data_IF_270096817618
#
_entry.id   IF_270096817618
#
_cell.length_a   1.000
_cell.length_b   1.000
_cell.length_c   1.000
_cell.angle_alpha   90.00
_cell.angle_beta   90.00
_cell.angle_gamma   90.00
#
_symmetry.space_group_name_H-M   'P 1'
#
loop_
_entity.id
_entity.type
_entity.pdbx_description
1 polymer ?
#
# COMPACT_ATOMS: atom_id res chain seq x y z
N UNK A 1 -10.27 41.66 51.45
CA UNK A 1 -10.18 41.23 50.07
C UNK A 1 -10.08 40.12 50.13
N UNK A 2 -10.65 38.77 50.01
CA UNK A 2 -10.17 37.09 50.11
C UNK A 2 -10.17 36.66 48.49
N UNK A 3 -8.91 36.73 48.07
CA UNK A 3 -8.77 36.20 46.70
C UNK A 3 -9.18 34.81 46.00
N UNK A 4 -9.99 34.32 45.76
CA UNK A 4 -10.64 33.34 45.10
C UNK A 4 -9.69 32.67 43.82
N UNK A 5 -8.62 31.88 43.92
CA UNK A 5 -8.13 30.97 43.42
C UNK A 5 -8.46 29.98 42.36
N UNK A 6 -8.82 30.15 41.52
CA UNK A 6 -9.98 29.23 40.31
C UNK A 6 -8.20 28.68 39.90
N UNK A 7 -8.97 27.32 40.16
CA UNK A 7 -7.68 26.00 39.82
C UNK A 7 -8.57 25.57 38.61
N UNK A 8 -7.64 25.89 37.09
CA UNK A 8 -7.97 25.68 36.27
C UNK A 8 -7.39 24.02 35.97
N UNK A 9 -8.78 22.98 35.97
CA UNK A 9 -8.66 21.56 35.52
C UNK A 9 -8.17 21.54 34.08
N UNK A 10 -7.15 21.38 33.71
CA UNK A 10 -6.94 20.86 32.12
C UNK A 10 -7.73 19.27 32.14
N UNK A 11 -8.92 19.01 31.30
CA UNK A 11 -9.14 18.26 30.52
C UNK A 11 -8.39 17.76 29.17
N UNK A 12 -7.28 16.79 29.63
CA UNK A 12 -6.85 15.98 28.79
C UNK A 12 -8.35 14.97 28.00
N UNK A 13 -8.81 16.18 26.98
CA UNK A 13 -9.43 15.04 25.94
C UNK A 13 -8.10 13.83 25.62
N UNK A 14 -8.11 12.66 26.24
CA UNK A 14 -7.85 11.94 25.47
C UNK A 14 -8.26 11.27 23.94
N UNK A 15 -7.53 11.92 22.96
CA UNK A 15 -7.45 10.94 22.25
C UNK A 15 -8.09 10.00 21.71
N UNK A 16 -9.08 9.07 20.76
CA UNK A 16 -9.13 8.05 20.82
C UNK A 16 -8.27 7.31 20.10
N UNK A 17 -7.57 7.01 20.82
CA UNK A 17 -6.34 6.23 19.71
C UNK A 17 -7.01 4.65 18.92
N UNK A 18 -7.41 5.34 17.82
CA UNK A 18 -8.26 4.09 16.83
C UNK A 18 -6.84 2.51 16.90
N UNK A 19 -7.37 1.78 17.34
CA UNK A 19 -6.25 0.44 17.81
C UNK A 19 -6.79 -0.26 16.04
N UNK A 20 -7.94 -0.15 15.59
CA UNK A 20 -7.51 -0.92 14.13
C UNK A 20 -7.14 -0.34 13.16
N UNK A 21 -6.69 -0.99 12.08
CA UNK A 21 -6.06 -0.38 10.79
C UNK A 21 -6.96 0.82 10.65
N UNK A 22 -6.45 1.90 9.82
CA UNK A 22 -7.03 2.80 8.81
C UNK A 22 -7.58 1.99 8.26
N UNK A 23 -8.81 2.34 6.92
CA UNK A 23 -9.70 1.24 6.74
C UNK A 23 -9.81 3.07 5.25
N UNK A 24 -9.24 2.48 3.95
CA UNK A 24 -9.64 3.25 3.15
C UNK A 24 -10.70 3.70 2.64
N UNK A 25 -11.41 4.64 1.80
CA UNK A 25 -12.33 4.82 1.64
C UNK A 25 -12.72 3.93 0.34
N UNK A 26 -13.40 2.68 -0.14
CA UNK A 26 -13.63 1.55 -1.13
C UNK A 26 -14.76 1.96 -2.08
N UNK A 27 -15.19 2.81 -1.89
CA UNK A 27 -16.85 3.47 -2.84
C UNK A 27 -17.85 1.83 -1.66
N UNK A 28 -18.95 2.21 -2.90
CA UNK A 28 -20.13 1.32 -2.52
C UNK A 28 -19.61 -0.10 -2.93
N UNK A 29 -18.60 -0.32 -3.94
CA UNK A 29 -18.53 -1.25 -4.27
C UNK A 29 -17.38 -2.65 -3.42
N UNK A 30 -17.59 -4.20 -3.41
CA UNK A 30 -17.00 -4.58 -2.88
C UNK A 30 -16.93 -6.10 -3.63
N UNK A 31 -16.21 -6.56 -3.13
CA UNK A 31 -15.43 -7.16 -3.25
C UNK A 31 -16.33 -9.36 -2.73
N UNK A 32 -16.92 -10.06 -3.73
CA UNK A 32 -17.79 -11.18 -3.58
C UNK A 32 -17.10 -12.01 -1.78
N UNK A 33 -17.78 -12.67 -1.24
CA UNK A 33 -17.23 -13.63 -0.51
C UNK A 33 -16.06 -15.24 -0.74
N UNK A 34 -15.04 -14.64 0.02
CA UNK A 34 -14.05 -15.86 -0.76
C UNK A 34 -14.85 -17.53 -0.27
N UNK A 35 -14.83 -17.97 -1.38
CA UNK A 35 -15.57 -19.40 -1.28
C UNK A 35 -14.03 -20.57 -0.68
N UNK A 36 -14.35 -20.91 -0.27
CA UNK A 36 -13.50 -22.74 0.43
C UNK A 36 -12.93 -23.17 -0.21
N UNK A 37 -11.74 -23.14 -0.41
CA UNK A 37 -10.47 -23.54 -1.31
C UNK A 37 -9.33 -23.96 -0.47
N UNK A 38 -9.71 -25.66 -0.40
CA UNK A 38 -8.55 -26.44 0.35
C UNK A 38 -7.40 -26.40 -0.19
N UNK A 39 -6.12 -26.66 0.97
CA UNK A 39 -4.44 -26.86 0.19
C UNK A 39 -4.70 -27.90 -0.74
N UNK A 40 -4.20 -27.69 -1.53
CA UNK A 40 -3.86 -28.95 -2.71
C UNK A 40 -2.36 -28.77 -3.49
N UNK A 41 -1.89 -27.32 -3.18
CA UNK A 41 -0.21 -27.69 -3.10
C UNK A 41 0.32 -27.54 -2.36
N UNK A 42 1.68 -27.22 -2.52
CA UNK A 42 2.74 -27.19 -1.14
C UNK A 42 3.64 -26.18 -2.25
N UNK A 43 3.39 -24.75 -1.12
CA UNK A 43 4.49 -23.64 -1.79
C UNK A 43 5.12 -22.83 -0.74
N UNK A 44 5.85 -22.91 0.43
CA UNK A 44 5.82 -22.80 1.76
C UNK A 44 6.89 -21.22 1.67
N UNK A 45 6.69 -20.49 0.18
CA UNK A 45 6.69 -19.16 0.31
C UNK A 45 5.51 -18.53 0.84
N UNK A 46 6.25 -17.67 1.52
CA UNK A 46 4.93 -16.12 2.28
C UNK A 46 4.19 -15.63 1.08
N UNK A 47 3.01 -15.47 0.89
CA UNK A 47 2.70 -14.68 -0.37
C UNK A 47 2.34 -13.22 0.29
N UNK A 48 1.89 -12.43 -0.76
CA UNK A 48 2.42 -10.96 -0.58
C UNK A 48 1.20 -10.81 0.35
N UNK A 49 0.37 -10.88 -0.08
CA UNK A 49 -1.10 -10.70 0.69
C UNK A 49 -1.02 -11.23 2.24
N UNK A 50 -0.60 -12.25 2.76
CA UNK A 50 -0.16 -12.61 3.79
C UNK A 50 0.57 -11.79 4.37
N UNK A 51 1.93 -11.67 4.11
CA UNK A 51 2.61 -10.94 4.78
C UNK A 51 2.34 -8.97 4.49
N UNK A 52 1.49 -8.87 3.82
CA UNK A 52 0.58 -7.14 3.86
C UNK A 52 0.02 -7.47 5.26
N UNK A 53 -1.29 -8.15 5.44
CA UNK A 53 -2.12 -8.16 6.51
C UNK A 53 -1.39 -8.20 7.62
N UNK A 54 -0.12 -9.25 7.77
CA UNK A 54 0.66 -8.68 9.11
C UNK A 54 1.67 -7.71 9.42
N UNK A 55 1.68 -7.20 8.07
CA UNK A 55 2.25 -5.02 8.39
C UNK A 55 1.43 -4.64 8.82
N UNK A 56 0.18 -4.59 8.13
CA UNK A 56 -1.11 -3.67 8.34
C UNK A 56 -1.54 -4.09 9.64
N UNK A 57 -1.50 -5.07 10.80
CA UNK A 57 -1.80 -5.51 11.70
C UNK A 57 -0.66 -5.17 12.80
N UNK A 58 0.96 -5.39 12.34
CA UNK A 58 1.87 -5.08 13.29
C UNK A 58 1.77 -2.99 12.95
N UNK A 59 1.25 -2.57 12.22
CA UNK A 59 1.20 -1.08 11.97
C UNK A 59 0.30 -0.63 13.46
N UNK A 60 -1.14 -1.16 13.38
CA UNK A 60 -2.35 -0.87 13.95
C UNK A 60 -1.64 -0.83 15.85
N UNK A 61 -1.81 -2.58 16.19
CA UNK A 61 -1.23 -2.83 17.03
C UNK A 61 0.05 -3.24 17.56
N UNK A 62 1.16 -2.46 17.38
CA UNK A 62 2.13 -2.90 17.34
C UNK A 62 2.91 -4.18 16.67
N UNK A 63 4.16 -4.31 16.61
CA UNK A 63 4.91 -6.19 16.34
C UNK A 63 4.53 -7.25 17.41
N UNK A 64 3.65 -7.65 17.02
CA UNK A 64 3.66 -9.51 17.57
C UNK A 64 4.04 -10.40 16.77
N UNK A 65 4.77 -11.53 17.55
CA UNK A 65 5.20 -12.87 16.84
C UNK A 65 4.03 -13.42 15.82
N UNK A 66 4.22 -13.78 14.65
CA UNK A 66 3.74 -14.50 13.56
C UNK A 66 4.29 -15.76 12.94
N UNK A 67 3.14 -16.52 12.77
CA UNK A 67 4.09 -17.52 11.91
C UNK A 67 3.29 -17.68 10.27
N UNK A 68 3.39 -18.01 9.56
CA UNK A 68 3.11 -17.81 8.39
C UNK A 68 3.33 -19.07 7.21
N UNK A 69 4.58 -20.01 7.21
CA UNK A 69 5.09 -20.70 6.76
C UNK A 69 4.81 -22.14 7.65
N UNK A 70 4.92 -23.33 7.12
CA UNK A 70 4.84 -24.85 7.59
C UNK A 70 5.76 -25.32 6.38
N UNK A 71 6.57 -26.30 6.92
CA UNK A 71 7.55 -27.23 5.81
C UNK A 71 6.03 -28.01 5.24
N UNK A 72 6.42 -28.73 4.13
CA UNK A 72 5.36 -29.40 3.01
C UNK A 72 5.43 -31.08 3.62
N UNK A 73 6.38 -31.71 4.60
CA UNK A 73 6.79 -33.02 5.21
C UNK A 73 5.63 -32.76 6.69
N UNK A 74 5.42 -31.57 6.87
CA UNK A 74 4.48 -31.61 8.39
C UNK A 74 3.09 -32.41 8.39
N UNK A 75 2.64 -33.16 9.31
CA UNK A 75 1.37 -33.42 8.84
C UNK A 75 0.08 -32.43 8.57
N UNK A 76 -0.99 -33.46 8.14
CA UNK A 76 -2.02 -32.94 8.08
C UNK A 76 -1.91 -31.99 6.93
N UNK A 77 -2.89 -31.48 6.00
CA UNK A 77 -3.65 -30.51 5.13
C UNK A 77 -3.68 -29.27 5.99
N UNK A 78 -3.02 -28.02 5.60
CA UNK A 78 -2.69 -26.52 6.14
C UNK A 78 -1.90 -25.61 4.70
N UNK A 79 -2.97 -24.10 5.03
CA UNK A 79 -2.68 -23.10 3.96
C UNK A 79 -1.34 -22.80 4.63
N UNK A 80 -1.10 -22.93 5.79
CA UNK A 80 0.49 -22.77 6.00
C UNK A 80 1.26 -23.53 5.30
N UNK A 81 1.16 -24.17 4.47
CA UNK A 81 2.22 -24.57 3.65
C UNK A 81 2.42 -23.79 2.11
N UNK A 82 1.31 -22.93 2.49
CA UNK A 82 0.98 -22.33 0.60
C UNK A 82 1.21 -20.83 1.09
N UNK A 83 1.36 -20.73 1.81
CA UNK A 83 2.29 -19.44 3.42
C UNK A 83 1.03 -18.45 2.75
N UNK A 84 -0.54 -19.09 2.75
CA UNK A 84 -1.57 -18.05 2.72
C UNK A 84 -2.11 -18.19 3.91
N UNK A 85 -1.88 -18.66 4.75
CA UNK A 85 -2.44 -18.46 6.46
C UNK A 85 -1.70 -17.92 7.60
N UNK A 86 -1.55 -17.21 7.81
CA UNK A 86 -0.93 -16.53 8.97
C UNK A 86 -1.42 -16.22 10.62
N UNK A 87 -1.28 -17.11 11.66
CA UNK A 87 -1.25 -17.16 12.79
C UNK A 87 -0.26 -15.97 13.59
N UNK A 88 -1.11 -15.07 13.96
CA UNK A 88 -0.88 -13.97 14.52
C UNK A 88 -1.14 -13.83 16.19
N UNK A 89 0.15 -14.23 17.18
CA UNK A 89 0.25 -14.60 18.74
C UNK A 89 -0.51 -13.46 19.38
N UNK A 90 -1.21 -14.09 20.12
CA UNK A 90 -2.74 -13.16 20.84
C UNK A 90 -2.88 -14.31 22.04
N UNK A 91 -2.55 -14.48 23.03
CA UNK A 91 -3.01 -15.15 24.30
C UNK A 91 -4.68 -14.86 24.64
N UNK A 92 -5.52 -15.94 24.46
CA UNK A 92 -6.59 -15.55 24.69
C UNK A 92 -7.00 -14.91 26.65
N UNK A 93 -5.92 -15.47 27.15
CA UNK A 93 -6.13 -15.49 29.06
C UNK A 93 -5.46 -14.10 28.96
N UNK A 94 -4.74 -13.83 28.12
CA UNK A 94 -4.52 -12.32 29.29
C UNK A 94 -5.97 -11.37 28.50
N UNK A 95 -5.90 -10.49 29.14
CA UNK A 95 -7.06 -9.33 29.02
C UNK A 95 -6.80 -8.46 27.74
N UNK A 96 -5.07 -7.89 27.63
CA UNK A 96 -5.43 -6.98 26.96
C UNK A 96 -5.07 -7.51 25.33
N UNK A 97 -4.36 -8.79 25.24
CA UNK A 97 -4.30 -9.45 24.16
C UNK A 97 -5.44 -9.93 23.43
N UNK A 98 -5.91 -9.99 24.18
CA UNK A 98 -7.94 -10.57 23.94
C UNK A 98 -7.99 -9.33 23.43
N UNK A 99 -8.31 -8.00 23.92
CA UNK A 99 -8.99 -6.86 23.36
C UNK A 99 -8.49 -6.30 22.08
N UNK A 100 -7.16 -7.06 22.37
CA UNK A 100 -6.74 -6.54 20.70
C UNK A 100 -7.49 -7.57 19.80
N UNK A 101 -7.07 -8.67 20.61
CA UNK A 101 -7.82 -9.93 19.32
C UNK A 101 -8.94 -9.51 18.76
N UNK A 102 -10.32 -9.06 19.86
CA UNK A 102 -11.51 -8.50 20.04
C UNK A 102 -11.40 -7.41 18.61
N UNK A 103 -10.62 -6.71 18.95
CA UNK A 103 -10.45 -5.67 18.12
C UNK A 103 -9.88 -5.46 16.42
N UNK A 104 -9.57 -6.45 16.32
CA UNK A 104 -8.89 -7.09 14.68
C UNK A 104 -10.03 -7.78 14.24
N UNK A 105 -10.85 -8.61 14.62
CA UNK A 105 -11.86 -9.77 14.23
C UNK A 105 -13.40 -8.84 14.30
N UNK A 106 -13.01 -7.30 14.83
CA UNK A 106 -14.30 -6.52 15.05
C UNK A 106 -14.17 -5.87 13.43
N UNK A 107 -12.27 -5.42 13.34
CA UNK A 107 -12.81 -4.28 11.95
C UNK A 107 -12.68 -5.38 10.94
N UNK A 108 -12.33 -7.07 10.65
CA UNK A 108 -12.43 -7.90 9.92
C UNK A 108 -13.81 -7.81 9.32
N UNK A 109 -14.93 -8.11 10.45
CA UNK A 109 -16.13 -8.65 10.49
C UNK A 109 -16.84 -7.16 10.02
N UNK A 110 -16.73 -6.13 10.48
CA UNK A 110 -17.85 -4.99 10.60
C UNK A 110 -18.52 -4.92 9.30
N UNK A 111 -19.88 -4.06 9.59
CA UNK A 111 -20.62 -3.62 8.06
C UNK A 111 -19.72 -2.37 7.72
N UNK A 112 -19.53 -2.11 6.28
CA UNK A 112 -19.21 -0.27 5.97
C UNK A 112 -19.94 0.32 5.68
N UNK A 113 -20.01 1.86 5.69
CA UNK A 113 -20.43 2.81 5.79
C UNK A 113 -21.62 3.03 4.45
N UNK A 114 -21.60 1.96 3.55
CA UNK A 114 -21.94 1.20 2.17
C UNK A 114 -22.98 0.30 2.86
N UNK A 115 -23.19 -0.63 3.73
CA UNK A 115 -24.12 -1.57 4.28
C UNK A 115 -23.37 -2.70 4.01
N UNK A 116 -22.02 -2.59 3.44
CA UNK A 116 -21.51 -4.14 3.02
C UNK A 116 -21.62 -4.85 3.98
N UNK A 117 -21.47 -6.41 4.45
CA UNK A 117 -21.18 -7.00 5.79
C UNK A 117 -19.74 -7.62 5.54
N UNK A 118 -19.34 -7.57 6.34
CA UNK A 118 -17.83 -8.19 7.11
C UNK A 118 -16.97 -7.45 5.61
N UNK A 119 -16.69 -6.60 5.33
CA UNK A 119 -16.26 -5.77 4.42
C UNK A 119 -15.00 -5.89 4.52
N UNK A 120 -14.21 -5.94 5.40
CA UNK A 120 -12.34 -6.03 5.21
C UNK A 120 -12.24 -7.26 5.30
N UNK A 121 -13.02 -8.43 5.48
CA UNK A 121 -12.40 -9.84 5.12
C UNK A 121 -12.34 -10.10 3.90
N UNK A 122 -13.68 -9.43 3.37
CA UNK A 122 -14.22 -9.70 1.53
C UNK A 122 -12.71 -8.75 0.96
N UNK A 123 -12.76 -7.53 1.54
CA UNK A 123 -11.86 -6.93 1.11
C UNK A 123 -10.41 -7.37 0.49
N UNK A 124 -9.89 -8.12 2.19
CA UNK A 124 -8.64 -8.53 2.17
C UNK A 124 -8.31 -10.58 1.58
N UNK A 125 -9.67 -10.64 0.97
CA UNK A 125 -9.56 -11.85 0.73
C UNK A 125 -9.75 -13.06 1.54
N UNK A 126 -10.11 -12.91 2.83
CA UNK A 126 -10.07 -13.64 3.91
C UNK A 126 -10.91 -15.00 3.58
N UNK A 127 -10.80 -16.17 3.87
CA UNK A 127 -11.52 -17.40 3.41
C UNK A 127 -12.11 -17.79 5.09
N UNK A 128 -11.25 -17.84 5.77
CA UNK A 128 -12.00 -17.94 7.21
C UNK A 128 -10.89 -17.52 8.34
N UNK A 129 -11.54 -16.98 9.39
CA UNK A 129 -10.84 -17.07 10.69
C UNK A 129 -10.92 -17.86 11.70
N UNK A 130 -10.15 -18.44 12.78
CA UNK A 130 -10.23 -19.61 13.71
C UNK A 130 -9.23 -18.54 15.24
N UNK A 131 -10.03 -18.32 16.20
CA UNK A 131 -9.78 -17.84 17.55
C UNK A 131 -10.86 -18.52 18.37
N UNK A 132 -10.11 -19.02 19.68
CA UNK A 132 -10.96 -19.28 20.47
C UNK A 132 -12.02 -20.19 20.29
N UNK A 133 -11.37 -21.62 19.85
CA UNK A 133 -12.32 -23.00 19.42
C UNK A 133 -13.89 -22.22 18.75
N UNK A 134 -13.33 -20.90 17.87
CA UNK A 134 -14.70 -20.77 16.77
C UNK A 134 -14.19 -20.22 15.85
N UNK A 135 -14.91 -20.85 14.64
CA UNK A 135 -14.60 -20.30 13.24
C UNK A 135 -15.49 -19.55 12.79
N UNK A 136 -15.07 -18.63 11.71
CA UNK A 136 -15.75 -17.84 11.21
C UNK A 136 -15.31 -17.89 9.95
N UNK A 137 -16.30 -18.13 8.61
CA UNK A 137 -16.03 -18.55 6.91
C UNK A 137 -16.74 -17.73 6.16
N UNK A 138 -16.27 -17.20 5.15
CA UNK A 138 -16.62 -16.41 3.80
C UNK A 138 -18.04 -17.05 3.65
N UNK A 139 -17.51 -18.12 3.12
CA UNK A 139 -18.69 -19.41 2.69
C UNK A 139 -19.75 -19.65 3.56
N UNK A 140 -19.49 -19.38 4.43
CA UNK A 140 -20.56 -19.29 5.91
C UNK A 140 -21.27 -18.51 6.23
N UNK A 141 -20.83 -17.33 5.76
CA UNK A 141 -20.90 -16.01 6.77
C UNK A 141 -22.10 -15.56 7.27
N UNK A 142 -23.10 -15.76 6.65
CA UNK A 142 -24.76 -15.30 6.76
C UNK A 142 -25.00 -16.52 8.04
N UNK A 143 -23.99 -17.53 8.79
CA UNK A 143 -23.98 -18.30 10.40
C UNK A 143 -23.21 -17.61 11.39
N UNK A 144 -22.49 -16.40 10.90
CA UNK A 144 -21.29 -16.04 12.26
C UNK A 144 -20.39 -17.25 12.79
N UNK A 145 -20.07 -16.86 13.83
CA UNK A 145 -19.32 -17.51 14.27
C UNK A 145 -19.71 -19.23 14.91
N UNK A 146 -19.25 -20.15 14.51
CA UNK A 146 -19.28 -21.62 14.68
C UNK A 146 -18.43 -21.79 15.73
N UNK A 147 -18.87 -23.23 16.47
CA UNK A 147 -18.09 -23.99 17.14
C UNK A 147 -17.02 -24.59 16.03
N UNK A 148 -15.66 -24.70 16.47
CA UNK A 148 -14.17 -25.06 15.69
C UNK A 148 -13.83 -26.53 17.01
N UNK A 149 -14.38 -27.78 16.00
CA UNK A 149 -13.32 -28.46 17.05
C UNK A 149 -12.25 -29.21 16.45
N UNK A 150 -11.20 -28.83 15.81
CA UNK A 150 -10.05 -28.83 14.81
C UNK A 150 -9.21 -29.32 16.50
N UNK A 151 -8.01 -29.96 16.08
CA UNK A 151 -6.85 -30.33 17.09
C UNK A 151 -6.46 -29.22 18.10
N UNK A 152 -6.07 -27.76 17.68
CA UNK A 152 -5.51 -26.78 18.04
C UNK A 152 -7.11 -25.81 17.93
N UNK A 153 -7.05 -25.40 19.38
CA UNK A 153 -8.12 -25.02 19.91
C UNK A 153 -8.21 -22.81 19.41
N UNK A 154 -6.67 -22.52 19.02
CA UNK A 154 -6.14 -21.24 18.63
C UNK A 154 -6.81 -20.26 19.90
N UNK A 155 -6.33 -20.71 21.14
CA UNK A 155 -6.17 -19.75 22.34
C UNK A 155 -5.06 -18.93 22.41
N UNK A 156 -4.03 -19.02 21.91
CA UNK A 156 -2.78 -18.50 21.58
C UNK A 156 -2.59 -17.74 20.60
N UNK A 157 -3.10 -17.69 19.23
CA UNK A 157 -3.26 -17.06 17.97
C UNK A 157 -4.45 -16.78 17.40
N UNK A 158 -4.57 -16.01 16.64
CA UNK A 158 -5.79 -15.65 15.68
C UNK A 158 -5.41 -16.66 14.62
N UNK A 159 -5.87 -17.62 13.73
CA UNK A 159 -5.72 -17.88 12.81
C UNK A 159 -6.53 -17.25 11.27
N UNK A 160 -5.71 -16.65 10.51
CA UNK A 160 -6.21 -16.06 9.02
C UNK A 160 -6.16 -17.06 8.09
N UNK A 161 -6.93 -17.37 7.17
CA UNK A 161 -6.30 -18.22 5.89
C UNK A 161 -6.91 -16.77 4.99
N UNK A 162 -6.29 -16.61 4.14
CA UNK A 162 -6.50 -16.03 2.75
C UNK A 162 -7.01 -16.83 1.46
N UNK A 163 -7.98 -16.84 1.17
CA UNK A 163 -8.65 -16.95 -0.59
C UNK A 163 -6.71 -16.80 -1.58
N UNK A 164 -6.47 -17.26 -2.42
CA UNK A 164 -5.65 -17.22 -3.54
C UNK A 164 -5.36 -15.77 -4.05
N UNK A 165 -6.67 -14.89 -4.15
CA UNK A 165 -7.01 -13.50 -4.58
C UNK A 165 -5.97 -12.55 -3.26
N UNK A 166 -6.73 -12.94 -2.11
CA UNK A 166 -6.02 -12.28 -1.32
C UNK A 166 -4.76 -12.35 -1.09
N UNK A 167 -4.06 -13.74 -1.06
CA UNK A 167 -2.88 -14.00 -0.56
C UNK A 167 -1.98 -13.12 -2.31
N UNK A 168 -2.35 -13.27 -3.74
CA UNK A 168 -1.79 -13.17 -4.13
C UNK A 168 -1.99 -11.25 -3.91
N UNK A 169 -2.66 -10.68 -3.28
CA UNK A 169 -3.03 -9.15 -3.86
C UNK A 169 -3.67 -8.62 -4.79
N UNK A 170 -4.74 -9.84 -5.11
CA UNK A 170 -5.88 -9.15 -6.32
C UNK A 170 -7.40 -8.76 -6.03
N UNK A 171 -7.38 -8.45 -4.47
CA UNK A 171 -8.76 -8.24 -3.89
C UNK A 171 -8.22 -6.76 -3.75
N UNK A 172 -9.87 -5.87 -3.81
CA UNK A 172 -9.95 -4.81 -3.99
C UNK A 172 -9.04 -4.07 -2.35
N UNK A 173 -8.97 -4.12 -1.61
CA UNK A 173 -8.35 -4.01 -0.06
C UNK A 173 -6.77 -3.95 -1.07
N UNK A 174 -6.02 -4.50 -1.66
CA UNK A 174 -4.74 -4.49 -2.49
C UNK A 174 -4.33 -3.28 -3.40
N UNK A 175 -5.83 -3.59 -4.28
CA UNK A 175 -5.62 -2.49 -5.58
C UNK A 175 -6.27 -2.21 -5.59
N UNK A 176 -7.38 -1.23 -4.96
CA UNK A 176 -7.84 0.01 -4.59
C UNK A 176 -6.78 1.14 -4.77
N UNK A 177 -7.09 2.15 -5.31
CA UNK A 177 -6.70 2.99 -5.81
C UNK A 177 -7.42 4.49 -5.46
N UNK A 178 -7.32 5.16 -4.80
CA UNK A 178 -8.33 6.32 -4.68
C UNK A 178 -8.86 6.79 -5.27
N UNK A 179 -10.29 6.84 -5.23
CA UNK A 179 -11.01 7.87 -6.54
C UNK A 179 -10.16 9.15 -6.15
N UNK A 180 -9.44 9.80 -7.51
CA UNK A 180 -8.80 11.00 -7.45
C UNK A 180 -7.20 11.07 -6.90
N UNK A 181 -6.99 9.61 -6.30
CA UNK A 181 -5.45 9.82 -6.10
C UNK A 181 -4.79 9.69 -7.32
N UNK A 182 -4.53 10.81 -7.47
CA UNK A 182 -3.25 11.89 -8.85
C UNK A 182 -2.00 10.91 -7.93
N UNK A 183 -1.03 10.21 -9.38
CA UNK A 183 0.26 9.76 -9.59
C UNK A 183 1.00 10.78 -9.20
N UNK A 184 0.58 12.06 -8.84
CA UNK A 184 1.83 13.00 -8.83
C UNK A 184 1.18 13.80 -7.32
N UNK A 185 1.24 13.71 -6.42
CA UNK A 185 0.99 14.34 -5.24
C UNK A 185 2.92 14.00 -4.16
N UNK A 186 3.56 15.41 -4.35
CA UNK A 186 4.67 15.24 -3.74
C UNK A 186 4.54 15.21 -1.92
N UNK A 187 3.61 16.03 -1.93
CA UNK A 187 3.25 16.69 -0.37
C UNK A 187 2.56 15.29 0.21
N UNK A 188 1.41 14.28 -0.30
CA UNK A 188 1.00 12.94 0.03
C UNK A 188 -0.39 13.07 0.54
N UNK A 189 -0.92 14.68 -0.11
CA UNK A 189 -2.20 15.18 0.53
C UNK A 189 -3.50 14.38 -0.27
N UNK A 190 -2.92 13.27 -1.40
CA UNK A 190 -4.34 13.36 -2.43
C UNK A 190 -4.08 14.25 -3.48
N UNK A 191 -4.05 15.42 -3.63
CA UNK A 191 -4.17 16.37 -5.08
C UNK A 191 -2.19 16.07 -5.96
N UNK A 192 -2.83 16.20 -7.00
CA UNK A 192 -2.00 16.42 -7.92
C UNK A 192 -0.92 17.97 -7.31
N UNK A 193 0.77 17.72 -6.95
CA UNK A 193 1.57 18.65 -7.02
C UNK A 193 2.00 18.94 -8.01
N UNK A 194 2.60 19.99 -8.47
CA UNK A 194 3.49 19.99 -9.39
C UNK A 194 4.88 20.65 -9.33
N UNK A 195 6.14 19.95 -9.87
CA UNK A 195 7.42 20.53 -9.46
C UNK A 195 7.92 21.24 -11.30
N UNK A 196 8.63 22.74 -10.99
CA UNK A 196 9.36 23.10 -11.89
C UNK A 196 10.74 22.65 -11.81
N UNK A 197 11.88 22.90 -12.97
CA UNK A 197 12.96 23.55 -12.96
C UNK A 197 13.23 24.38 -13.53
N UNK A 198 14.05 25.50 -12.90
CA UNK A 198 14.74 26.18 -13.57
C UNK A 198 15.62 26.30 -14.61
N UNK A 199 16.39 27.00 -15.17
CA UNK A 199 17.70 27.30 -15.93
C UNK A 199 18.45 27.04 -14.87
N UNK A 200 18.79 27.98 -13.80
CA UNK A 200 19.53 28.35 -12.85
C UNK A 200 19.77 26.96 -11.90
N UNK A 201 18.85 25.82 -12.19
CA UNK A 201 19.05 24.54 -11.99
C UNK A 201 18.05 24.31 -10.22
N UNK A 202 17.71 25.96 -10.25
CA UNK A 202 16.75 25.42 -8.60
C UNK A 202 15.27 24.13 -9.44
N UNK A 203 15.27 23.75 -8.28
CA UNK A 203 13.42 22.99 -8.60
C UNK A 203 12.47 23.54 -7.44
N UNK A 204 10.92 23.87 -8.20
CA UNK A 204 10.27 24.40 -7.14
C UNK A 204 8.98 23.74 -6.87
N UNK A 205 8.58 23.50 -5.71
CA UNK A 205 7.03 22.61 -5.31
C UNK A 205 6.29 23.82 -5.68
N UNK A 206 4.64 23.63 -6.25
CA UNK A 206 3.81 24.08 -6.39
C UNK A 206 2.98 23.17 -5.98
N UNK A 207 2.58 22.98 -4.27
CA UNK A 207 1.38 22.50 -3.64
C UNK A 207 0.36 22.87 -4.34
N UNK A 208 -0.81 21.64 -4.30
CA UNK A 208 -1.83 21.66 -4.95
C UNK A 208 -3.25 21.91 -3.59
N UNK A 209 -3.64 23.64 -3.40
CA UNK A 209 -4.53 23.99 -2.85
C UNK A 209 -5.68 24.22 -3.42
N UNK A 210 -6.33 23.76 -4.20
CA UNK A 210 -7.67 24.07 -4.95
C UNK A 210 -8.67 23.89 -3.61
N UNK A 211 -8.86 23.32 -3.55
CA UNK A 211 -10.04 22.93 -1.97
C UNK A 211 -9.35 23.98 -0.79
N UNK A 212 -8.51 24.48 -0.79
CA UNK A 212 -8.02 25.45 0.43
C UNK A 212 -8.14 26.77 -0.20
N UNK A 213 -7.92 26.84 -1.23
CA UNK A 213 -7.84 28.47 -1.85
C UNK A 213 -8.86 28.52 -2.82
N UNK A 214 -10.36 28.67 -2.60
CA UNK A 214 -11.52 28.76 -3.38
C UNK A 214 -11.10 28.54 -4.74
N UNK A 215 -10.51 27.42 -5.03
CA UNK A 215 -10.75 26.75 -6.84
C UNK A 215 -8.92 26.86 -7.30
N UNK A 216 -7.96 27.81 -6.69
CA UNK A 216 -6.70 28.19 -6.78
C UNK A 216 -5.78 27.02 -6.61
N UNK A 217 -5.50 26.16 -7.71
CA UNK A 217 -4.56 24.64 -7.20
C UNK A 217 -2.84 25.63 -6.75
N UNK A 218 -2.32 26.23 -7.41
CA UNK A 218 -1.03 26.64 -7.08
C UNK A 218 -0.42 27.86 -7.03
N UNK A 219 -1.33 28.40 -5.73
CA UNK A 219 -0.65 29.74 -5.43
C UNK A 219 0.64 30.31 -4.88
N UNK A 220 1.14 28.89 -4.19
CA UNK A 220 2.45 29.08 -3.56
C UNK A 220 3.71 28.23 -3.89
N UNK A 221 4.49 28.85 -3.87
CA UNK A 221 5.84 27.77 -4.69
C UNK A 221 6.89 27.87 -3.46
N UNK A 222 7.61 27.02 -3.21
CA UNK A 222 8.57 26.44 -1.89
C UNK A 222 9.92 26.03 -2.91
N UNK A 223 10.75 26.60 -2.71
CA UNK A 223 12.21 25.26 -3.31
C UNK A 223 12.23 24.79 -2.67
N UNK A 224 12.24 23.63 -3.36
CA UNK A 224 12.65 21.90 -3.13
C UNK A 224 13.83 21.37 -3.52
N UNK A 225 14.96 21.96 -4.06
CA UNK A 225 16.42 21.36 -4.43
C UNK A 225 17.42 22.05 -5.49
N UNK A 226 18.34 22.06 -5.59
CA UNK A 226 19.13 22.67 -6.76
C UNK A 226 20.27 21.61 -7.73
N UNK A 227 20.63 22.03 -8.62
CA UNK A 227 21.63 21.34 -9.91
C UNK A 227 20.83 20.32 -10.56
N UNK A 228 19.24 21.05 -10.55
CA UNK A 228 18.59 20.02 -11.53
C UNK A 228 18.85 20.61 -13.08
N UNK A 229 19.82 21.42 -13.27
CA UNK A 229 20.20 22.05 -14.66
C UNK A 229 21.07 20.69 -15.60
N UNK A 230 21.40 19.71 -14.43
CA UNK A 230 22.60 18.56 -15.10
C UNK A 230 21.61 17.81 -16.32
N UNK A 231 20.21 17.81 -16.28
CA UNK A 231 18.76 17.05 -16.43
C UNK A 231 18.38 17.63 -17.53
N UNK A 232 18.23 16.42 -18.84
CA UNK A 232 17.43 17.33 -19.51
C UNK A 232 15.64 17.05 -19.63
N UNK A 233 15.56 16.15 -19.09
CA UNK A 233 14.11 15.81 -18.53
C UNK A 233 13.98 15.12 -17.61
N UNK A 234 12.79 15.50 -16.90
CA UNK A 234 12.50 15.27 -15.03
C UNK A 234 11.22 14.96 -15.78
N UNK A 235 10.67 13.25 -15.00
CA UNK A 235 9.57 12.98 -15.09
C UNK A 235 9.07 12.63 -13.81
N UNK A 236 7.51 13.17 -13.07
CA UNK A 236 7.03 13.33 -11.52
C UNK A 236 6.40 11.54 -12.35
N UNK A 237 6.30 10.28 -11.53
CA UNK A 237 6.30 9.19 -11.06
C UNK A 237 6.14 8.87 -10.17
N UNK A 238 5.15 7.60 -9.51
CA UNK A 238 5.37 7.03 -8.35
C UNK A 238 5.94 5.69 -8.68
N UNK A 239 7.48 5.47 -8.88
CA UNK A 239 8.01 5.22 -9.25
C UNK A 239 8.74 3.91 -8.27
N UNK A 240 8.25 4.06 -7.17
CA UNK A 240 8.89 3.73 -5.89
C UNK A 240 7.77 2.52 -5.23
N UNK A 241 5.84 3.12 -5.48
CA UNK A 241 4.71 2.14 -5.16
C UNK A 241 4.45 2.75 -4.31
N UNK A 242 5.35 3.88 -3.07
CA UNK A 242 4.89 3.95 -1.80
C UNK A 242 3.77 5.22 -1.97
N UNK A 243 3.33 5.31 -3.05
CA UNK A 243 2.35 6.65 -2.93
C UNK A 243 2.75 8.17 -3.14
N UNK A 244 3.95 8.40 -3.24
CA UNK A 244 4.08 9.68 -3.48
C UNK A 244 5.21 9.76 -4.90
N UNK A 245 4.79 11.67 -5.03
CA UNK A 245 5.82 11.47 -6.10
C UNK A 245 6.92 11.67 -6.47
N UNK A 246 7.75 10.39 -6.91
CA UNK A 246 9.51 10.15 -7.27
C UNK A 246 9.45 11.04 -8.60
N UNK A 247 10.70 11.24 -8.94
CA UNK A 247 11.14 11.74 -10.01
C UNK A 247 11.94 10.80 -10.79
N UNK A 248 11.70 10.83 -12.09
CA UNK A 248 12.67 10.01 -12.95
C UNK A 248 13.23 10.92 -13.46
N UNK A 249 14.67 11.24 -13.44
CA UNK A 249 15.34 12.34 -14.09
C UNK A 249 16.43 11.43 -14.81
N UNK A 250 16.85 12.59 -16.69
CA UNK A 250 17.04 11.95 -17.21
C UNK A 250 18.69 12.59 -17.58
N UNK A 251 19.69 12.41 -17.91
CA UNK A 251 20.72 13.31 -18.14
C UNK A 251 20.85 13.16 -19.94
N UNK A 252 21.75 13.90 -20.92
CA UNK A 252 22.16 13.68 -22.13
C UNK A 252 23.05 12.48 -22.27
N UNK A 253 23.67 12.16 -21.56
CA UNK A 253 24.28 11.29 -21.56
C UNK A 253 23.59 9.55 -21.67
N UNK A 254 22.50 9.62 -21.58
CA UNK A 254 21.37 8.74 -21.38
C UNK A 254 21.03 7.73 -20.30
N UNK A 255 21.74 8.72 -19.26
CA UNK A 255 21.56 7.45 -18.00
C UNK A 255 20.48 8.22 -17.52
N UNK A 256 19.57 7.30 -16.58
CA UNK A 256 18.39 7.63 -15.85
C UNK A 256 18.44 7.75 -14.47
N UNK A 257 18.09 8.72 -13.14
CA UNK A 257 18.27 8.59 -12.02
C UNK A 257 16.97 8.77 -11.34
N UNK A 258 16.74 7.99 -10.73
CA UNK A 258 15.56 8.04 -9.68
C UNK A 258 15.99 8.89 -8.02
N UNK A 259 14.96 9.56 -7.90
CA UNK A 259 14.99 10.49 -6.93
C UNK A 259 13.35 9.85 -6.09
N UNK A 260 13.97 9.17 -4.78
CA UNK A 260 12.62 8.68 -3.76
C UNK A 260 12.30 9.74 -3.08
N UNK A 261 11.14 10.11 -3.65
CA UNK A 261 10.45 10.82 -2.07
C UNK A 261 10.27 10.86 -1.09
N UNK A 262 10.70 11.32 0.06
CA UNK A 262 11.19 11.56 1.29
C UNK A 262 10.42 12.87 2.00
N UNK A 263 9.04 13.32 1.54
CA UNK A 263 8.80 14.66 1.99
C UNK A 263 8.01 14.35 3.06
N UNK A 264 7.48 12.97 4.40
CA UNK A 264 7.23 13.06 4.97
C UNK A 264 8.09 12.71 6.24
N UNK A 265 9.43 11.80 5.85
CA UNK A 265 10.59 11.38 6.47
C UNK A 265 11.66 12.74 6.78
N UNK A 266 11.55 13.39 5.72
CA UNK A 266 12.75 14.82 5.97
C UNK A 266 11.97 15.55 6.25
N UNK A 267 10.86 16.23 6.90
CA UNK A 267 10.37 17.67 6.94
C UNK A 267 10.08 18.62 6.24
N UNK A 268 9.70 17.63 5.22
CA UNK A 268 8.84 18.25 4.27
C UNK A 268 10.10 18.44 2.62
N UNK A 269 10.94 18.32 2.87
CA UNK A 269 12.28 18.01 1.55
C UNK A 269 11.99 16.48 0.90
N UNK A 270 11.37 16.63 0.10
CA UNK A 270 11.27 15.39 -0.81
C UNK A 270 12.41 14.92 -1.67
N UNK A 271 13.12 15.50 -2.21
CA UNK A 271 14.21 15.01 -3.01
C UNK A 271 15.79 14.91 -2.44
N UNK A 272 16.58 14.02 -1.72
CA UNK A 272 17.68 13.78 -1.69
C UNK A 272 18.60 13.29 -2.74
N UNK A 273 19.80 12.68 -2.23
CA UNK A 273 20.47 11.94 -3.37
C UNK A 273 20.04 11.02 -4.32
N UNK A 274 20.42 11.27 -5.76
CA UNK A 274 19.53 10.59 -6.81
C UNK A 274 20.34 8.73 -6.56
N UNK A 275 19.90 8.11 -7.44
CA UNK A 275 20.34 6.88 -7.73
C UNK A 275 20.51 6.43 -9.29
N UNK A 276 21.49 5.85 -9.85
CA UNK A 276 20.98 5.87 -11.01
C UNK A 276 20.35 4.51 -11.35
N UNK A 277 19.03 4.42 -11.92
CA UNK A 277 18.42 3.21 -12.52
C UNK A 277 17.98 2.47 -13.87
N UNK A 278 19.04 3.38 -14.73
CA UNK A 278 19.45 2.87 -16.13
C UNK A 278 20.20 3.48 -16.90
N UNK A 279 19.93 3.30 -18.21
CA UNK A 279 21.03 4.16 -19.34
C UNK A 279 20.21 3.55 -20.72
N UNK A 280 20.77 4.63 -21.69
CA UNK A 280 20.82 4.53 -23.18
C UNK A 280 19.15 5.37 -23.23
N UNK A 281 18.90 5.88 -22.23
CA UNK A 281 17.36 6.49 -22.61
C UNK A 281 17.58 7.83 -23.63
N UNK A 282 18.53 8.09 -23.90
CA UNK A 282 18.86 9.21 -24.92
C UNK A 282 18.47 8.89 -25.97
N UNK A 283 18.22 7.46 -26.42
CA UNK A 283 17.64 6.91 -27.52
C UNK A 283 15.87 7.49 -28.22
N UNK A 284 15.40 7.97 -26.43
CA UNK A 284 13.94 8.40 -27.11
C UNK A 284 13.45 9.72 -27.05
N UNK A 285 12.46 9.94 -28.10
CA UNK A 285 12.13 11.38 -28.07
C UNK A 285 11.24 11.93 -27.00
N UNK A 286 10.60 10.98 -26.70
CA UNK A 286 9.44 11.09 -25.81
C UNK A 286 9.04 10.13 -24.75
N UNK A 287 8.97 10.31 -23.54
CA UNK A 287 8.79 9.30 -22.44
C UNK A 287 7.36 10.13 -21.34
N UNK A 288 6.61 8.99 -21.57
CA UNK A 288 5.47 9.34 -20.52
C UNK A 288 5.42 8.83 -19.63
N UNK A 289 5.27 8.89 -18.52
CA UNK A 289 5.11 8.39 -16.98
C UNK A 289 3.65 8.28 -16.65
N UNK A 290 3.27 6.70 -16.68
CA UNK A 290 1.33 6.68 -16.58
C UNK A 290 1.56 4.99 -16.25
N UNK A 291 0.59 4.63 -15.28
CA UNK A 291 -0.08 3.45 -15.01
C UNK A 291 -0.57 2.41 -16.53
N UNK A 292 0.46 2.44 -16.90
CA UNK A 292 -0.09 1.78 -18.17
C UNK A 292 -0.43 0.27 -18.14
N UNK A 293 -0.01 -0.44 -17.24
CA UNK A 293 0.00 -1.89 -16.97
C UNK A 293 -1.42 -2.22 -16.08
N UNK A 294 -1.94 -1.01 -15.16
CA UNK A 294 -3.08 -1.39 -14.05
C UNK A 294 -2.83 -1.54 -13.23
N UNK A 295 -1.70 -2.01 -12.68
CA UNK A 295 -1.15 -3.06 -11.37
C UNK A 295 -0.73 -1.66 -10.39
N UNK A 296 -0.87 -0.10 -10.53
CA UNK A 296 -0.86 1.31 -9.32
C UNK A 296 0.45 1.05 -9.02
N UNK A 297 1.49 0.89 -10.21
CA UNK A 297 2.94 1.77 -10.46
C UNK A 297 2.99 2.47 -11.71
N UNK A 298 4.27 3.09 -11.71
CA UNK A 298 4.07 4.70 -12.33
C UNK A 298 5.11 3.30 -13.56
N UNK A 299 4.24 3.18 -14.71
CA UNK A 299 5.40 2.58 -16.39
C UNK A 299 5.78 4.04 -16.81
N UNK A 300 6.35 4.04 -17.67
CA UNK A 300 7.15 4.61 -18.66
C UNK A 300 6.77 3.93 -20.26
N UNK A 301 6.02 4.89 -20.74
CA UNK A 301 5.88 4.60 -22.39
C UNK A 301 6.79 5.51 -22.97
N UNK A 302 7.80 5.05 -23.69
CA UNK A 302 8.50 5.85 -24.40
C UNK A 302 9.08 5.29 -25.99
N UNK A 303 8.72 6.87 -26.88
CA UNK A 303 8.51 6.77 -28.45
C UNK A 303 10.06 6.98 -29.03
N UNK A 304 10.81 6.25 -29.93
CA UNK A 304 11.86 6.23 -30.68
C UNK A 304 11.49 7.46 -31.95
N UNK A 305 12.73 7.88 -32.35
CA UNK A 305 12.57 8.77 -33.79
C UNK A 305 12.35 7.62 -34.91
N UNK A 306 12.51 6.58 -34.47
CA UNK A 306 12.06 5.50 -35.71
C UNK A 306 10.07 5.45 -35.61
N UNK A 307 9.58 6.00 -34.85
CA UNK A 307 7.69 5.83 -34.62
C UNK A 307 7.46 5.00 -33.61
N UNK A 308 8.46 3.59 -33.53
CA UNK A 308 8.50 2.70 -32.50
C UNK A 308 8.02 3.16 -31.23
N UNK A 309 7.29 2.51 -30.41
CA UNK A 309 6.27 2.73 -29.05
C UNK A 309 6.50 2.01 -28.22
N UNK A 310 7.63 2.04 -27.21
CA UNK A 310 7.57 0.88 -26.01
C UNK A 310 7.21 1.05 -24.58
N UNK A 311 6.82 0.06 -24.45
CA UNK A 311 6.27 -0.32 -22.71
C UNK A 311 8.29 -0.87 -21.63
N UNK A 312 7.61 -0.07 -20.86
CA UNK A 312 8.64 -0.55 -19.81
C UNK A 312 7.74 -0.36 -18.43
N UNK A 313 7.58 -1.44 -18.54
CA UNK A 313 6.20 -1.82 -16.92
C UNK A 313 7.07 -1.61 -15.65
N UNK A 314 7.13 -1.01 -14.28
CA UNK A 314 7.53 -1.12 -13.35
C UNK A 314 7.53 -2.35 -12.75
N UNK A 315 8.91 -2.40 -12.10
CA UNK A 315 9.01 -3.65 -11.53
C UNK A 315 9.79 -3.72 -10.09
N UNK A 316 9.49 -2.64 -9.59
CA UNK A 316 10.34 -1.68 -8.14
C UNK A 316 10.60 -2.88 -7.30
N UNK A 317 9.51 -3.31 -6.45
CA UNK A 317 9.54 -4.50 -5.53
C UNK A 317 10.06 -5.72 -6.06
N UNK A 318 10.10 -6.34 -7.52
CA UNK A 318 9.91 -7.75 -7.95
C UNK A 318 11.92 -7.65 -8.27
N UNK A 319 12.44 -6.26 -8.56
CA UNK A 319 13.29 -6.08 -8.84
C UNK A 319 14.87 -5.46 -8.18
N UNK A 320 14.36 -5.73 -6.97
CA UNK A 320 15.64 -5.22 -6.14
C UNK A 320 15.49 -3.54 -5.86
N UNK A 321 14.38 -2.89 -6.20
CA UNK A 321 14.80 -1.22 -6.48
C UNK A 321 14.82 -0.65 -7.92
N UNK A 322 14.65 -1.79 -8.91
CA UNK A 322 15.14 -1.49 -10.20
C UNK A 322 13.60 -1.25 -10.72
N UNK A 323 12.96 0.05 -11.14
CA UNK A 323 11.71 -0.28 -11.49
C UNK A 323 11.66 -0.49 -13.23
N UNK A 324 12.56 0.27 -14.09
CA UNK A 324 12.49 0.08 -15.13
C UNK A 324 13.61 -1.18 -16.32
N UNK A 325 13.28 -2.33 -16.26
CA UNK A 325 14.18 -3.54 -17.35
C UNK A 325 13.98 -3.37 -18.31
N UNK A 326 14.01 -4.48 -18.91
CA UNK A 326 13.68 -4.46 -20.18
C UNK A 326 12.32 -4.00 -21.22
N UNK A 327 12.52 -3.59 -21.91
CA UNK A 327 11.28 -2.68 -22.71
C UNK A 327 10.85 -3.78 -23.90
N UNK A 328 9.14 -3.75 -23.87
CA UNK A 328 8.15 -3.98 -24.77
C UNK A 328 8.25 -3.17 -25.76
N UNK A 329 8.03 -3.38 -26.97
CA UNK A 329 7.73 -2.71 -27.86
C UNK A 329 6.19 -2.97 -28.32
N UNK A 330 5.22 -2.13 -28.05
CA UNK A 330 3.72 -2.01 -28.09
C UNK A 330 3.40 -0.94 -29.37
N UNK A 331 3.58 -0.37 -30.00
CA UNK A 331 3.25 0.39 -31.14
C UNK A 331 4.34 0.65 -32.57
N UNK A 332 3.84 1.00 -33.37
CA UNK A 332 4.75 1.62 -34.39
C UNK A 332 3.88 2.62 -35.14
N UNK A 333 4.51 3.53 -35.90
CA UNK A 333 4.10 4.83 -36.57
C UNK A 333 3.38 5.85 -36.04
N UNK A 334 4.20 6.13 -34.92
CA UNK A 334 3.85 7.22 -34.13
C UNK A 334 4.60 8.70 -34.54
#
# INVERSE_FOLDING_TARGET
MVGLVVAATTFLVATPASAAPSTPDFGSAIDAYAAYDPQDTCDPAVKPGTAGLRDLLNKAYGSHTSYVTRACDSGGTSEHKEGRALDYMLDYYDSGERAVAEDILTWLLKTDKYGNKHANARRLGVMYLIWNDRIWSSSRATEGWREYGGSNPHRDHIHVSLSWAGARKQTSWWTWEEPGRTTHSVTGDSFTDLVATKSDGTMWLYSNNYLRDDGVPYGSNRQIGHGWNTFDRVLQADATGDGFTDLVALKPDGTMWLYANNYLRDNGVPYGSGRQIGHGWNNFDRIIAADATGDGFTDLVALKPDGTMWLYANNYLRDNGVPYGSGRQIGHGW
#
